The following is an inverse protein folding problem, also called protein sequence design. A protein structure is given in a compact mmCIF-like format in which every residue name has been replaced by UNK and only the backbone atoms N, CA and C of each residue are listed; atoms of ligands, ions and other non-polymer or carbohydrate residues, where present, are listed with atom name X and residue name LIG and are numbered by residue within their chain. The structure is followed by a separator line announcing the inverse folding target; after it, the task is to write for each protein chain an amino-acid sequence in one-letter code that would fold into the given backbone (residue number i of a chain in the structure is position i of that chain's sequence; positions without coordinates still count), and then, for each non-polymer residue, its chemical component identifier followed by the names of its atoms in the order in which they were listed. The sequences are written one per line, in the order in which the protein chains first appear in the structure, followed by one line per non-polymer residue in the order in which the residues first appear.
data_IF_654079122840
#
_entry.id   IF_654079122840
#
_cell.length_a   1.000
_cell.length_b   1.000
_cell.length_c   1.000
_cell.angle_alpha   90.00
_cell.angle_beta   90.00
_cell.angle_gamma   90.00
#
_symmetry.space_group_name_H-M   'P 1'
#
loop_
_entity.id
_entity.type
_entity.pdbx_description
1 polymer ?
#
# COMPACT_ATOMS: atom_id res chain seq x y z
N UNK A 1 -15.46 14.34 -32.62
CA UNK A 1 -15.40 13.41 -31.69
C UNK A 1 -13.77 13.70 -30.59
N UNK A 2 -13.26 14.27 -30.75
CA UNK A 2 -12.04 14.77 -30.06
C UNK A 2 -11.79 15.21 -29.02
N UNK A 3 -13.32 16.57 -28.89
CA UNK A 3 -13.84 17.56 -27.81
C UNK A 3 -14.84 16.49 -26.57
N UNK A 4 -15.63 15.61 -26.82
CA UNK A 4 -16.01 14.61 -26.40
C UNK A 4 -15.65 13.82 -25.42
N UNK A 5 -14.28 13.39 -25.98
CA UNK A 5 -13.34 12.56 -25.43
C UNK A 5 -12.75 13.29 -24.48
N UNK A 6 -12.24 14.37 -24.64
CA UNK A 6 -11.26 15.45 -24.08
C UNK A 6 -12.39 15.68 -22.25
N UNK A 7 -13.50 16.03 -22.31
CA UNK A 7 -14.44 16.30 -21.30
C UNK A 7 -15.02 15.03 -20.47
N UNK A 8 -14.80 13.69 -21.28
CA UNK A 8 -15.19 12.21 -20.66
C UNK A 8 -13.91 12.53 -19.69
N UNK A 9 -12.55 12.42 -19.85
CA UNK A 9 -11.27 12.30 -19.37
C UNK A 9 -11.37 13.46 -18.55
N UNK A 10 -11.81 14.49 -18.04
CA UNK A 10 -11.69 15.47 -17.25
C UNK A 10 -12.71 15.14 -16.08
N UNK A 11 -13.67 14.79 -16.83
CA UNK A 11 -14.89 14.42 -15.97
C UNK A 11 -14.08 13.44 -14.98
N UNK A 12 -13.99 12.40 -15.26
CA UNK A 12 -13.32 10.91 -14.72
C UNK A 12 -12.13 11.55 -13.79
N UNK A 13 -11.56 12.72 -13.49
CA UNK A 13 -10.46 12.60 -13.45
C UNK A 13 -11.09 13.76 -12.08
N UNK A 14 -11.80 14.68 -12.48
CA UNK A 14 -12.69 15.27 -11.72
C UNK A 14 -13.35 14.66 -10.86
N UNK A 15 -14.34 13.60 -10.93
CA UNK A 15 -14.80 12.94 -10.19
C UNK A 15 -14.12 12.22 -9.60
N UNK A 16 -13.09 11.27 -9.54
CA UNK A 16 -12.55 10.01 -8.75
C UNK A 16 -10.93 11.34 -8.07
N UNK A 17 -10.83 12.68 -8.54
CA UNK A 17 -10.13 13.53 -7.56
C UNK A 17 -11.10 13.72 -6.26
N UNK A 18 -12.49 14.49 -6.66
CA UNK A 18 -13.15 14.39 -5.53
C UNK A 18 -13.90 13.13 -4.52
N UNK A 19 -13.81 12.33 -5.29
CA UNK A 19 -13.40 10.80 -4.17
C UNK A 19 -12.67 10.86 -3.24
N UNK A 20 -11.58 11.29 -4.21
CA UNK A 20 -10.19 10.71 -3.31
C UNK A 20 -9.98 11.86 -2.03
N UNK A 21 -10.59 12.67 -2.53
CA UNK A 21 -10.61 14.06 -1.61
C UNK A 21 -11.41 13.67 -0.19
N UNK A 22 -13.06 12.99 -0.66
CA UNK A 22 -13.64 12.83 0.29
C UNK A 22 -13.31 11.44 1.11
N UNK A 23 -12.39 10.60 0.98
CA UNK A 23 -12.51 9.59 1.75
C UNK A 23 -11.16 9.50 2.00
N UNK A 24 -10.08 10.79 1.92
CA UNK A 24 -8.74 11.09 2.57
C UNK A 24 -9.26 12.16 3.92
N UNK A 25 -10.04 13.22 3.46
CA UNK A 25 -11.00 14.04 4.76
C UNK A 25 -11.17 13.42 5.45
N UNK A 26 -12.31 12.37 5.25
CA UNK A 26 -13.13 11.61 6.46
C UNK A 26 -12.82 10.42 6.81
N UNK A 27 -11.64 9.69 6.68
CA UNK A 27 -11.00 8.34 6.89
C UNK A 27 -9.58 8.23 7.08
N UNK A 28 -9.10 9.10 6.53
CA UNK A 28 -7.29 9.01 6.95
C UNK A 28 -7.34 9.67 8.14
N UNK A 29 -8.02 9.74 9.35
CA UNK A 29 -7.85 10.60 9.88
C UNK A 29 -6.46 11.13 11.09
N UNK A 30 -5.54 10.13 10.56
CA UNK A 30 -3.86 10.38 11.22
C UNK A 30 -3.06 11.72 10.06
N UNK A 31 -3.44 12.01 9.09
CA UNK A 31 -3.31 13.14 8.37
C UNK A 31 -4.37 13.97 7.43
N UNK A 32 -5.37 13.99 8.01
CA UNK A 32 -6.65 14.53 7.91
C UNK A 32 -6.27 16.08 8.55
N UNK A 33 -6.52 17.22 7.65
CA UNK A 33 -7.19 18.05 8.88
C UNK A 33 -8.16 18.18 9.68
N UNK A 34 -9.02 17.57 9.01
CA UNK A 34 -10.51 17.15 9.95
C UNK A 34 -10.13 16.76 11.69
N UNK A 35 -9.61 16.22 11.65
CA UNK A 35 -9.19 15.49 12.90
C UNK A 35 -7.53 15.75 13.29
N UNK A 36 -8.15 15.98 14.85
CA UNK A 36 -6.54 16.15 15.27
C UNK A 36 -6.15 14.92 16.52
N UNK A 37 -5.87 13.93 15.40
CA UNK A 37 -5.38 12.51 15.71
C UNK A 37 -3.99 12.24 15.45
N UNK A 38 -2.79 11.54 15.72
CA UNK A 38 -1.65 11.10 15.13
C UNK A 38 -1.87 9.56 15.71
N UNK A 39 -1.14 8.71 14.75
CA UNK A 39 -0.52 7.80 14.72
C UNK A 39 0.73 7.33 15.33
N UNK A 40 0.96 6.21 16.23
CA UNK A 40 2.39 6.42 16.66
C UNK A 40 3.20 5.81 15.43
N UNK A 41 3.37 5.05 14.36
CA UNK A 41 3.89 5.21 12.90
C UNK A 41 3.86 5.73 12.38
N UNK A 42 2.52 6.97 11.81
CA UNK A 42 2.53 7.92 11.44
C UNK A 42 3.67 8.94 11.71
N UNK A 43 3.18 9.63 12.95
CA UNK A 43 3.91 10.30 13.51
C UNK A 43 5.62 10.20 13.48
N UNK A 44 5.99 8.92 13.40
CA UNK A 44 7.25 8.51 13.91
C UNK A 44 8.09 8.70 11.73
N UNK A 45 6.81 8.54 10.88
CA UNK A 45 7.51 8.46 9.46
C UNK A 45 7.07 10.14 9.62
N UNK A 46 6.16 10.90 9.60
CA UNK A 46 6.22 12.42 10.17
C UNK A 46 7.67 13.17 10.31
N UNK A 47 7.84 12.63 11.58
CA UNK A 47 8.88 13.57 12.42
C UNK A 47 10.07 13.30 11.49
N UNK A 48 10.40 12.02 10.90
CA UNK A 48 11.44 11.67 10.31
C UNK A 48 11.66 12.44 8.40
N UNK A 49 10.40 12.70 8.16
CA UNK A 49 10.20 13.35 7.06
C UNK A 49 10.36 14.78 7.15
N UNK A 50 10.22 15.33 8.36
CA UNK A 50 10.16 16.98 8.25
C UNK A 50 11.89 17.04 8.79
N UNK A 51 12.26 16.06 10.01
CA UNK A 51 13.62 16.53 10.14
C UNK A 51 14.81 16.07 8.63
N UNK A 52 14.40 15.16 8.17
CA UNK A 52 15.05 15.26 6.87
C UNK A 52 14.63 16.81 5.99
N UNK A 53 13.92 17.16 5.69
CA UNK A 53 13.58 18.31 4.96
C UNK A 53 14.97 19.23 5.19
N UNK A 54 14.71 19.36 6.59
CA UNK A 54 15.65 20.13 7.58
C UNK A 54 16.74 19.80 7.55
N UNK A 55 17.42 19.17 6.82
CA UNK A 55 18.74 18.52 6.51
C UNK A 55 19.41 17.44 7.53
N UNK A 56 18.45 16.98 8.66
CA UNK A 56 18.73 15.88 8.91
C UNK A 56 19.02 14.51 8.51
N UNK A 57 20.04 13.71 8.57
CA UNK A 57 20.11 12.26 7.79
C UNK A 57 19.15 11.28 8.54
N UNK A 58 18.17 10.63 7.83
CA UNK A 58 17.16 9.28 8.66
C UNK A 58 18.82 7.94 8.95
N UNK A 59 18.02 7.60 9.39
CA UNK A 59 19.08 6.57 10.24
C UNK A 59 20.61 6.96 11.40
N UNK A 60 20.58 8.39 10.93
CA UNK A 60 21.84 8.57 11.75
C UNK A 60 21.58 9.79 12.53
N UNK A 61 20.46 10.71 12.18
CA UNK A 61 20.07 11.63 13.01
C UNK A 61 18.56 11.30 13.93
N UNK A 62 17.94 10.67 13.21
CA UNK A 62 16.45 9.84 13.40
C UNK A 62 16.46 8.47 13.21
N UNK A 63 16.38 7.92 13.90
CA UNK A 63 16.15 6.01 13.65
C UNK A 63 14.82 5.56 13.35
N UNK A 64 14.45 4.72 12.69
CA UNK A 64 13.09 3.79 12.54
C UNK A 64 13.72 2.71 11.76
N UNK A 65 12.71 1.59 12.08
CA UNK A 65 13.11 0.33 11.52
C UNK A 65 12.79 -0.25 9.89
N UNK A 66 11.84 1.17 9.19
CA UNK A 66 11.30 1.13 8.17
C UNK A 66 12.29 1.44 6.70
N UNK A 67 12.21 0.87 5.92
CA UNK A 67 13.00 1.71 4.47
C UNK A 67 12.43 3.33 4.54
N UNK A 68 13.46 4.08 3.47
CA UNK A 68 13.30 4.95 3.24
C UNK A 68 12.28 5.81 2.45
N UNK A 69 12.15 4.88 1.78
CA UNK A 69 10.70 5.74 0.96
C UNK A 69 9.86 6.36 1.31
N UNK A 70 9.20 6.05 2.88
CA UNK A 70 8.09 6.45 3.58
C UNK A 70 8.55 7.45 4.38
N UNK A 71 9.80 7.68 4.55
CA UNK A 71 9.91 9.00 5.38
C UNK A 71 10.64 9.69 4.13
N UNK A 72 10.67 9.62 2.54
CA UNK A 72 10.91 10.40 1.52
C UNK A 72 9.78 10.86 0.84
N UNK A 73 8.58 10.53 1.09
CA UNK A 73 7.02 10.41 1.08
C UNK A 73 6.68 11.76 2.09
N UNK A 74 6.76 11.11 3.26
CA UNK A 74 6.60 12.71 4.42
C UNK A 74 7.48 13.42 4.09
N UNK A 75 8.93 13.21 3.53
CA UNK A 75 9.57 14.64 3.48
C UNK A 75 8.77 15.67 2.28
N UNK A 76 8.57 14.99 1.01
CA UNK A 76 7.98 15.64 0.25
C UNK A 76 6.51 16.06 0.75
N UNK A 77 5.97 15.54 1.56
CA UNK A 77 4.59 16.43 2.09
C UNK A 77 4.78 17.21 2.69
N UNK A 78 5.49 17.60 3.55
CA UNK A 78 6.37 18.56 4.31
C UNK A 78 6.45 19.55 3.26
N UNK A 79 7.26 19.62 2.27
CA UNK A 79 7.83 20.27 1.61
C UNK A 79 6.87 20.98 0.67
N UNK A 80 5.35 20.51 -0.05
CA UNK A 80 4.39 21.01 -0.45
C UNK A 80 3.62 21.79 0.96
N UNK A 81 3.08 21.13 2.02
CA UNK A 81 2.48 22.10 2.93
C UNK A 81 3.31 21.69 4.79
N UNK A 82 2.45 22.79 5.24
CA UNK A 82 3.44 22.61 6.71
C UNK A 82 2.19 21.05 7.18
N UNK A 83 2.67 20.54 8.03
CA UNK A 83 2.66 19.89 8.89
C UNK A 83 1.50 18.66 8.02
N UNK A 84 0.71 18.01 8.31
CA UNK A 84 0.08 16.65 7.84
C UNK A 84 -0.51 17.20 6.74
N UNK A 85 -0.79 18.67 6.28
CA UNK A 85 -1.49 18.52 5.08
C UNK A 85 -1.43 18.26 3.70
N UNK A 86 0.70 18.73 3.65
CA UNK A 86 0.81 17.98 2.64
C UNK A 86 1.05 16.35 2.10
N UNK A 87 0.92 15.79 3.48
CA UNK A 87 1.35 14.31 3.26
C UNK A 87 -0.30 13.69 2.94
N UNK A 88 -1.53 14.28 3.14
CA UNK A 88 -3.01 14.12 2.95
C UNK A 88 -3.20 14.92 1.57
N UNK A 89 -2.41 15.62 0.79
CA UNK A 89 -2.46 16.19 -0.67
C UNK A 89 -1.73 14.69 -1.48
N UNK A 90 -0.57 14.17 -1.00
CA UNK A 90 -0.04 12.72 -1.59
C UNK A 90 -1.29 12.12 -1.86
N UNK A 91 -1.77 12.24 -0.08
CA UNK A 91 -2.51 10.64 -0.30
C UNK A 91 -4.32 10.81 -0.85
N UNK A 92 -4.28 11.51 -1.51
CA UNK A 92 -5.36 12.33 -2.28
C UNK A 92 -4.98 11.94 -3.71
N UNK A 93 -3.53 12.59 -3.74
CA UNK A 93 -3.06 11.65 -5.65
C UNK A 93 -3.13 10.93 -5.95
N UNK A 94 -2.48 9.48 -4.76
CA UNK A 94 -2.47 8.37 -4.78
C UNK A 94 -3.71 7.58 -4.53
N UNK A 95 -4.70 7.75 -4.16
CA UNK A 95 -6.39 7.05 -3.98
C UNK A 95 -6.69 7.62 -5.90
N UNK A 96 -7.08 8.71 -6.08
CA UNK A 96 -7.07 9.45 -6.90
C UNK A 96 -6.91 8.55 -8.27
N UNK A 97 -5.18 8.30 -8.39
CA UNK A 97 -4.34 7.72 -9.41
C UNK A 97 -4.93 6.71 -9.58
N UNK A 98 -4.95 5.97 -8.29
CA UNK A 98 -5.60 4.47 -8.55
C UNK A 98 -6.84 4.38 -9.17
N UNK A 99 -7.85 5.10 -8.76
CA UNK A 99 -9.53 4.92 -8.70
C UNK A 99 -8.94 5.32 -10.63
N UNK A 100 -8.37 6.30 -10.87
CA UNK A 100 -8.65 6.94 -12.27
C UNK A 100 -7.74 5.60 -13.37
N UNK A 101 -6.79 5.11 -13.01
CA UNK A 101 -5.91 3.97 -13.56
C UNK A 101 -6.78 2.08 -13.47
N UNK A 102 -7.51 2.73 -12.71
CA UNK A 102 -8.67 1.08 -12.21
C UNK A 102 -9.78 1.50 -13.16
N UNK A 103 -10.19 2.87 -13.16
CA UNK A 103 -11.47 2.94 -14.26
C UNK A 103 -10.76 2.74 -15.98
N UNK A 104 -9.89 3.34 -16.15
CA UNK A 104 -9.70 3.35 -17.67
C UNK A 104 -9.22 1.61 -18.06
N UNK A 105 -8.65 0.92 -16.91
CA UNK A 105 -8.61 -0.76 -17.34
C UNK A 105 -9.47 -1.39 -16.89
N UNK A 106 -10.53 -1.19 -16.27
CA UNK A 106 -11.64 -2.39 -15.67
C UNK A 106 -12.75 -2.03 -16.68
N UNK A 107 -12.84 -0.52 -17.40
CA UNK A 107 -13.74 -0.48 -18.89
C UNK A 107 -13.57 -1.17 -19.81
N UNK A 108 -12.54 -1.91 -20.12
CA UNK A 108 -12.20 -2.72 -21.12
C UNK A 108 -12.73 -3.91 -20.78
N UNK A 109 -12.82 -4.22 -19.60
CA UNK A 109 -13.41 -5.64 -19.24
C UNK A 109 -14.79 -5.84 -18.67
N UNK A 110 -15.65 -5.00 -18.38
CA UNK A 110 -16.64 -5.00 -17.25
C UNK A 110 -17.79 -3.92 -17.83
N UNK A 111 -18.87 -3.20 -17.83
CA UNK A 111 -19.72 -2.22 -17.39
C UNK A 111 -19.31 -0.93 -16.87
N UNK A 112 -19.25 0.09 -17.25
CA UNK A 112 -19.49 1.19 -16.27
C UNK A 112 -20.43 1.09 -14.96
N UNK A 113 -21.22 0.77 -14.59
CA UNK A 113 -21.63 0.39 -13.55
C UNK A 113 -21.52 -0.44 -12.68
N UNK A 114 -20.67 -1.58 -13.37
CA UNK A 114 -19.80 -2.68 -12.43
C UNK A 114 -18.63 -2.13 -12.23
N UNK A 115 -17.61 -1.40 -12.92
CA UNK A 115 -16.54 -0.89 -12.51
C UNK A 115 -17.10 0.49 -11.92
N UNK A 116 -18.04 1.19 -11.19
CA UNK A 116 -17.99 2.07 -10.37
C UNK A 116 -18.21 0.85 -9.03
N UNK A 117 -19.40 -0.58 -9.05
CA UNK A 117 -19.45 -1.04 -8.19
C UNK A 117 -17.88 -1.80 -7.15
N UNK A 118 -17.18 -1.90 -7.94
CA UNK A 118 -15.98 -2.63 -7.93
C UNK A 118 -14.98 -1.45 -6.97
N UNK A 119 -15.03 -0.28 -7.78
CA UNK A 119 -14.21 0.50 -7.23
C UNK A 119 -14.77 1.30 -5.84
N UNK A 120 -16.05 0.88 -5.49
CA UNK A 120 -16.25 1.16 -4.41
C UNK A 120 -16.53 0.22 -3.43
N UNK A 121 -16.73 -1.14 -4.11
CA UNK A 121 -15.99 -2.24 -2.77
C UNK A 121 -14.62 -2.10 -2.90
N UNK A 122 -13.42 -1.82 -3.42
CA UNK A 122 -12.57 -1.23 -3.53
C UNK A 122 -12.09 -0.11 -1.83
N UNK A 123 -12.92 0.76 -2.30
CA UNK A 123 -12.87 1.71 -1.52
C UNK A 123 -13.02 1.64 0.06
N UNK A 124 -14.66 0.67 -0.34
CA UNK A 124 -14.35 0.31 1.48
C UNK A 124 -13.11 -0.96 1.91
N UNK A 125 -13.51 -1.93 1.38
CA UNK A 125 -12.05 -2.71 1.94
C UNK A 125 -10.21 -1.42 2.30
N UNK A 126 -10.25 -0.43 1.51
CA UNK A 126 -8.98 -0.01 1.57
C UNK A 126 -9.70 1.14 2.79
N UNK A 127 -10.72 1.84 3.69
CA UNK A 127 -11.38 2.17 4.33
C UNK A 127 -11.18 1.39 5.51
N UNK A 128 -11.25 0.07 5.18
CA UNK A 128 -11.24 -0.76 6.65
C UNK A 128 -9.73 -1.38 6.83
N UNK A 129 -8.52 -0.91 6.46
CA UNK A 129 -7.60 -1.59 6.65
C UNK A 129 -6.43 -0.27 6.26
N UNK A 130 -7.02 1.09 5.85
CA UNK A 130 -5.95 1.78 6.01
C UNK A 130 -5.96 3.03 7.36
N UNK A 131 -6.27 2.17 8.38
CA UNK A 131 -5.94 1.98 10.20
C UNK A 131 -5.88 3.74 10.15
N UNK A 132 -6.24 5.37 9.14
CA UNK A 132 -6.22 6.63 9.33
C UNK A 132 -4.60 7.46 8.41
N UNK A 133 -4.68 6.22 7.26
CA UNK A 133 -3.71 6.67 6.07
C UNK A 133 -2.29 6.86 6.56
N UNK A 134 -1.07 7.16 5.49
CA UNK A 134 -0.21 7.30 5.93
C UNK A 134 0.80 5.87 6.24
N UNK A 135 0.60 5.01 5.76
CA UNK A 135 1.14 3.69 5.68
C UNK A 135 1.99 3.41 5.08
N UNK A 136 3.18 2.63 5.36
CA UNK A 136 4.02 1.91 3.93
C UNK A 136 3.54 1.10 2.79
N UNK A 137 2.30 0.33 3.54
CA UNK A 137 1.58 0.49 2.06
C UNK A 137 1.14 1.04 0.90
N UNK A 138 0.94 2.46 1.54
CA UNK A 138 -0.08 3.56 0.45
C UNK A 138 1.09 4.09 -0.35
N UNK A 139 2.51 4.02 0.40
CA UNK A 139 3.68 4.32 -1.01
C UNK A 139 3.95 3.43 -1.85
N UNK A 140 3.09 2.21 -2.10
CA UNK A 140 3.62 1.28 -2.93
C UNK A 140 2.03 1.29 -4.22
N UNK A 141 0.95 1.33 -3.32
CA UNK A 141 -0.57 1.11 -3.76
C UNK A 141 -0.63 1.01 -5.46
N UNK A 142 -0.02 2.27 -5.76
CA UNK A 142 -0.34 2.88 -7.61
C UNK A 142 0.50 1.91 -8.07
N UNK A 143 1.86 1.66 -7.43
CA UNK A 143 2.68 0.58 -8.50
C UNK A 143 2.31 -0.74 -8.65
N UNK A 144 1.41 -0.80 -7.23
CA UNK A 144 1.56 -2.28 -6.99
C UNK A 144 -0.19 -2.96 -7.95
N UNK A 145 -1.16 -1.41 -7.94
CA UNK A 145 -2.31 -1.69 -9.12
C UNK A 145 -1.67 -1.79 -10.59
N UNK A 146 -0.95 -1.16 -10.66
CA UNK A 146 0.21 -1.18 -12.22
C UNK A 146 0.69 -2.71 -12.41
N UNK A 147 1.22 -3.15 -11.68
CA UNK A 147 1.56 -4.55 -11.61
C UNK A 147 0.22 -5.61 -11.78
N UNK A 148 -0.63 -5.38 -10.88
CA UNK A 148 -1.49 -6.43 -11.55
C UNK A 148 -2.09 -6.52 -12.46
N UNK A 149 -2.72 -4.69 -12.82
CA UNK A 149 -3.06 -4.46 -13.72
C UNK A 149 -2.58 -4.71 -15.16
N UNK A 150 -0.97 -4.49 -15.58
CA UNK A 150 -0.06 -5.08 -16.35
C UNK A 150 -0.30 -6.97 -16.54
N UNK A 151 0.02 -7.51 -15.55
CA UNK A 151 -0.09 -8.77 -15.21
C UNK A 151 -1.44 -9.38 -15.49
N UNK A 152 -2.24 -8.68 -15.23
CA UNK A 152 -3.51 -9.65 -16.19
C UNK A 152 -3.49 -9.38 -17.32
N UNK A 153 -3.14 -8.39 -17.79
CA UNK A 153 -3.44 -7.66 -19.48
C UNK A 153 -2.27 -9.41 -20.52
N UNK A 154 -1.69 -9.41 -19.42
CA UNK A 154 -0.45 -9.89 -20.12
C UNK A 154 -1.16 -11.66 -19.76
N UNK A 155 -1.68 -12.11 -18.79
CA UNK A 155 -2.61 -13.66 -18.81
C UNK A 155 -3.37 -13.83 -19.76
N UNK A 156 -4.07 -12.24 -20.11
CA UNK A 156 -5.33 -12.60 -21.25
C UNK A 156 -5.02 -12.96 -22.30
N UNK A 157 -3.76 -12.10 -22.87
CA UNK A 157 -2.68 -12.41 -23.63
C UNK A 157 -2.16 -14.20 -23.95
N UNK A 158 -1.37 -14.38 -23.18
CA UNK A 158 -1.18 -16.11 -22.95
C UNK A 158 -2.60 -16.96 -23.16
N UNK A 159 -3.59 -16.77 -22.62
CA UNK A 159 -4.74 -17.42 -23.11
C UNK A 159 -5.25 -17.98 -24.61
N UNK A 160 -4.83 -16.72 -25.10
CA UNK A 160 -4.95 -16.59 -26.56
C UNK A 160 -3.81 -17.15 -27.34
N UNK A 161 -2.80 -17.68 -27.00
CA UNK A 161 -1.26 -18.07 -27.55
C UNK A 161 -0.12 -16.76 -27.76
N UNK A 162 -0.30 -15.72 -26.91
CA UNK A 162 0.64 -14.57 -27.21
C UNK A 162 1.06 -14.87 -25.89
N UNK A 163 2.88 -15.29 -26.02
CA UNK A 163 3.23 -15.78 -24.92
C UNK A 163 4.53 -13.94 -24.83
N UNK A 164 4.58 -13.06 -25.52
CA UNK A 164 5.44 -12.26 -25.38
C UNK A 164 5.25 -11.28 -24.04
N UNK A 165 6.23 -10.85 -23.18
CA UNK A 165 6.12 -10.16 -22.16
C UNK A 165 6.60 -8.46 -22.39
N UNK A 166 6.04 -7.19 -22.33
CA UNK A 166 6.50 -6.47 -22.81
C UNK A 166 7.38 -5.67 -21.25
N UNK A 167 9.20 -5.31 -22.48
CA UNK A 167 9.64 -4.91 -21.24
C UNK A 167 9.50 -4.15 -20.08
N UNK A 168 8.64 -2.88 -20.83
CA UNK A 168 7.90 -2.04 -20.22
C UNK A 168 7.41 -2.97 -19.22
N UNK A 169 6.62 -3.48 -19.14
CA UNK A 169 5.69 -4.48 -17.63
C UNK A 169 7.02 -4.74 -17.08
N UNK A 170 8.01 -5.09 -17.49
CA UNK A 170 8.90 -5.87 -16.66
C UNK A 170 9.75 -4.57 -15.96
N UNK A 171 10.35 -3.63 -16.45
CA UNK A 171 10.35 -2.39 -16.03
C UNK A 171 9.69 -1.84 -14.61
N UNK A 172 8.40 -2.00 -15.42
CA UNK A 172 7.23 -1.12 -14.28
C UNK A 172 7.85 -2.73 -12.88
N UNK A 173 7.64 -3.68 -13.27
CA UNK A 173 7.72 -4.49 -11.97
C UNK A 173 9.18 -4.62 -10.90
N UNK A 174 9.82 -3.88 -12.05
CA UNK A 174 11.78 -3.67 -11.07
C UNK A 174 11.05 -2.58 -10.18
N UNK A 175 10.68 -1.57 -10.71
CA UNK A 175 10.63 -0.10 -10.41
C UNK A 175 9.28 -0.75 -8.82
N UNK A 176 8.82 -1.35 -8.89
CA UNK A 176 7.45 -1.65 -7.49
C UNK A 176 8.71 -2.44 -6.60
N UNK A 177 8.84 -3.75 -7.10
CA UNK A 177 9.71 -4.53 -6.52
C UNK A 177 11.02 -3.49 -5.95
N UNK A 178 11.96 -2.55 -6.40
CA UNK A 178 12.69 -1.95 -5.32
C UNK A 178 12.07 -1.02 -4.51
N UNK A 179 10.96 -0.12 -5.06
CA UNK A 179 9.55 0.92 -3.97
C UNK A 179 9.52 -0.34 -3.05
N UNK A 180 8.58 -1.51 -2.82
CA UNK A 180 8.94 -2.67 -1.87
C UNK A 180 10.12 -2.96 -0.88
N UNK A 181 11.81 -3.19 -2.13
CA UNK A 181 12.94 -3.16 -1.09
C UNK A 181 13.12 -2.06 0.19
N UNK A 182 12.66 -1.14 -0.71
CA UNK A 182 13.20 0.18 0.16
C UNK A 182 12.43 0.43 1.25
N UNK A 183 11.10 -0.15 1.20
CA UNK A 183 9.61 0.27 2.34
C UNK A 183 9.40 -1.00 2.75
N UNK A 184 9.16 -1.89 2.34
CA UNK A 184 8.94 -3.32 3.32
C UNK A 184 8.31 -4.35 1.72
N UNK A 185 9.90 -5.27 2.63
CA UNK A 185 9.74 -6.16 0.65
C UNK A 185 8.83 -7.00 1.38
N UNK A 186 7.94 -7.46 1.64
CA UNK A 186 6.70 -8.46 1.70
C UNK A 186 5.84 -7.90 0.71
N UNK A 187 5.75 -6.69 0.63
CA UNK A 187 4.92 -5.74 0.24
C UNK A 187 4.84 -5.71 -1.74
N UNK A 188 6.24 -6.32 -1.57
CA UNK A 188 6.46 -7.27 -3.23
C UNK A 188 6.16 -8.22 -3.93
N UNK A 189 5.91 -8.87 -2.88
CA UNK A 189 4.97 -10.56 -2.78
C UNK A 189 4.90 -10.56 -4.07
N UNK A 190 3.95 -9.76 -4.44
CA UNK A 190 3.01 -10.54 -5.77
C UNK A 190 3.77 -10.10 -6.93
N UNK A 191 4.22 -8.99 -7.20
CA UNK A 191 5.38 -8.77 -8.25
C UNK A 191 6.65 -9.67 -8.79
N UNK A 192 6.60 -10.19 -7.42
CA UNK A 192 7.91 -11.36 -7.46
C UNK A 192 7.21 -12.62 -8.12
N UNK A 193 6.00 -12.73 -7.47
CA UNK A 193 5.58 -14.30 -7.88
C UNK A 193 5.29 -13.92 -9.12
N UNK A 194 4.61 -13.31 -9.90
CA UNK A 194 4.26 -12.81 -11.30
C UNK A 194 5.99 -12.53 -12.13
N UNK A 195 6.42 -11.80 -11.62
CA UNK A 195 7.82 -12.00 -12.60
C UNK A 195 8.33 -13.47 -12.56
N UNK A 196 8.41 -14.17 -11.78
CA UNK A 196 8.70 -16.06 -11.85
C UNK A 196 7.70 -16.68 -12.53
N UNK A 197 6.64 -16.23 -12.59
CA UNK A 197 5.63 -17.13 -13.52
C UNK A 197 6.20 -16.91 -14.89
N UNK A 198 5.96 -15.10 -15.11
CA UNK A 198 6.84 -14.89 -16.60
C UNK A 198 8.08 -15.73 -17.24
N UNK A 199 8.66 -15.29 -16.17
CA UNK A 199 10.69 -16.11 -16.68
C UNK A 199 10.19 -17.70 -16.69
N UNK A 200 9.10 -18.78 -15.96
CA UNK A 200 8.78 -20.03 -16.25
C UNK A 200 8.19 -19.82 -17.77
N UNK A 201 6.79 -19.14 -18.04
CA UNK A 201 6.36 -19.27 -19.36
C UNK A 201 7.21 -18.68 -20.50
N UNK A 202 7.73 -17.83 -20.41
CA UNK A 202 8.80 -17.52 -21.40
C UNK A 202 10.05 -18.59 -21.84
N UNK A 203 10.30 -19.13 -20.89
CA UNK A 203 11.93 -19.83 -21.02
C UNK A 203 10.90 -21.52 -21.10
N UNK A 204 9.76 -22.06 -20.60
CA UNK A 204 9.04 -23.02 -21.42
C UNK A 204 8.88 -22.79 -22.84
N UNK A 205 8.51 -21.73 -23.14
CA UNK A 205 8.10 -21.96 -24.67
C UNK A 205 9.83 -21.03 -25.42
N UNK A 206 10.24 -21.43 -25.05
CA UNK A 206 12.19 -21.11 -25.72
C UNK A 206 11.90 -19.33 -26.09
N UNK A 207 11.66 -18.84 -25.22
CA UNK A 207 11.35 -17.21 -25.74
C UNK A 207 12.75 -16.05 -24.99
N UNK A 208 13.56 -16.55 -25.62
CA UNK A 208 15.39 -16.56 -25.01
C UNK A 208 15.55 -14.91 -24.74
N UNK A 209 15.29 -14.35 -26.29
CA UNK A 209 15.26 -12.88 -26.46
C UNK A 209 14.48 -11.84 -26.09
N UNK A 210 12.92 -12.34 -25.51
CA UNK A 210 11.95 -12.15 -25.13
C UNK A 210 12.25 -11.95 -23.23
N UNK A 211 12.86 -13.32 -22.72
CA UNK A 211 13.06 -13.31 -21.67
C UNK A 211 14.35 -12.30 -21.12
N UNK A 212 15.20 -12.39 -21.92
CA UNK A 212 16.47 -11.66 -21.62
C UNK A 212 16.22 -9.76 -21.77
N UNK A 213 15.40 -9.23 -22.86
CA UNK A 213 14.71 -8.17 -22.42
C UNK A 213 14.19 -7.90 -21.40
N UNK A 214 12.94 -8.80 -20.96
CA UNK A 214 12.25 -8.56 -19.94
C UNK A 214 13.16 -8.22 -17.99
N UNK A 215 14.30 -9.57 -18.37
CA UNK A 215 15.07 -9.72 -17.07
C UNK A 215 16.14 -8.07 -16.99
N UNK A 216 16.85 -7.63 -18.44
CA UNK A 216 17.40 -6.22 -18.07
C UNK A 216 16.57 -5.10 -17.65
N UNK A 217 15.47 -5.29 -18.29
CA UNK A 217 14.09 -3.99 -18.14
C UNK A 217 13.79 -4.39 -16.88
N UNK A 218 13.55 -5.22 -16.51
CA UNK A 218 13.38 -5.48 -14.42
C UNK A 218 14.61 -5.16 -13.53
N UNK A 219 15.97 -5.33 -13.80
CA UNK A 219 17.11 -4.92 -13.25
C UNK A 219 17.40 -3.50 -13.45
N UNK A 220 17.15 -2.97 -14.29
CA UNK A 220 16.72 -1.42 -15.11
C UNK A 220 15.87 -0.62 -14.16
N UNK A 221 14.38 -0.90 -13.89
CA UNK A 221 13.57 -0.48 -13.13
C UNK A 221 13.93 -0.81 -11.70
N UNK A 222 14.27 -2.08 -10.85
CA UNK A 222 15.35 -1.53 -9.72
C UNK A 222 16.25 -0.58 -9.20
N UNK A 223 17.34 -0.47 -10.45
CA UNK A 223 18.35 0.16 -10.23
C UNK A 223 18.06 1.95 -10.46
N UNK A 224 17.09 1.79 -11.21
CA UNK A 224 16.81 3.57 -11.24
C UNK A 224 15.80 3.66 -10.01
N UNK A 225 15.18 3.10 -9.36
CA UNK A 225 14.29 3.36 -7.55
C UNK A 225 15.97 3.38 -6.74
N UNK A 226 16.24 2.25 -6.80
CA UNK A 226 17.07 1.50 -5.53
C UNK A 226 18.78 2.89 -5.65
N UNK A 227 19.07 3.17 -6.63
CA UNK A 227 20.29 3.85 -6.77
C UNK A 227 20.36 5.68 -6.32
N UNK A 228 19.22 6.15 -6.50
CA UNK A 228 19.50 7.32 -5.82
C UNK A 228 19.58 7.65 -4.17
N UNK A 229 18.39 6.48 -3.79
CA UNK A 229 18.79 6.28 -1.83
C UNK A 229 19.95 5.60 -1.57
N UNK A 230 20.45 4.75 -2.51
CA UNK A 230 22.21 4.00 -2.19
C UNK A 230 23.38 5.21 -2.41
N UNK A 231 23.01 6.01 -3.16
CA UNK A 231 23.75 7.44 -3.65
C UNK A 231 23.89 8.06 -1.93
N UNK A 232 22.53 8.94 -2.22
CA UNK A 232 22.00 10.09 -0.94
C UNK A 232 22.83 9.12 0.12
N UNK A 233 22.52 7.98 0.68
CA UNK A 233 22.79 7.25 1.97
C UNK A 233 24.30 7.11 2.26
N UNK A 234 24.83 6.67 1.03
CA UNK A 234 26.77 6.30 1.07
C UNK A 234 27.10 7.70 1.30
N UNK A 235 26.75 8.61 0.42
CA UNK A 235 27.15 10.38 0.83
C UNK A 235 27.34 10.42 1.83
N UNK A 236 26.05 10.37 2.86
CA UNK A 236 26.14 11.13 3.67
C UNK A 236 26.59 10.03 5.07
N UNK A 237 27.21 8.54 4.80
CA UNK A 237 27.66 7.96 5.60
C UNK A 237 26.88 6.62 6.63
N UNK A 238 25.37 7.21 5.59
CA UNK A 238 24.62 6.40 6.66
C UNK A 238 23.74 4.87 6.06
N UNK A 239 24.71 4.54 5.03
CA UNK A 239 24.03 3.33 4.28
C UNK A 239 23.87 2.30 5.06
N UNK A 240 25.05 2.10 5.94
CA UNK A 240 24.93 1.16 6.43
C UNK A 240 24.11 1.00 7.89
N UNK A 241 24.18 2.53 8.33
CA UNK A 241 22.83 2.32 9.15
C UNK A 241 21.43 2.00 8.88
N UNK A 242 21.17 2.18 7.49
CA UNK A 242 20.17 2.23 6.71
C UNK A 242 19.93 0.77 6.34
N UNK A 243 20.61 -0.10 5.93
CA UNK A 243 20.72 -1.29 5.58
C UNK A 243 20.42 -2.17 6.82
N UNK A 244 21.54 -1.75 8.34
CA UNK A 244 20.84 -2.39 9.53
C UNK A 244 19.48 -2.19 9.97
N UNK A 245 19.12 -1.08 9.90
CA UNK A 245 17.46 -0.83 10.40
C UNK A 245 16.61 -1.26 9.43
N UNK A 246 16.74 -1.68 8.13
CA UNK A 246 16.24 -2.13 7.27
C UNK A 246 16.15 -3.87 7.16
N UNK A 247 17.13 -4.58 7.80
CA UNK A 247 17.24 -5.82 7.72
C UNK A 247 17.55 -6.58 8.64
N UNK A 248 18.84 -6.05 8.95
CA UNK A 248 19.32 -6.70 10.47
C UNK A 248 18.81 -7.03 11.59
N UNK A 249 18.22 -5.01 11.78
CA UNK A 249 17.18 -5.16 12.93
C UNK A 249 16.32 -6.23 13.04
N UNK A 250 15.29 -5.80 11.92
CA UNK A 250 13.88 -6.72 11.83
C UNK A 250 14.08 -7.88 11.41
N UNK A 251 15.08 -8.47 11.29
CA UNK A 251 15.74 -10.18 11.28
C UNK A 251 15.40 -10.28 12.95
N UNK A 252 16.67 -10.02 13.58
CA UNK A 252 16.99 -9.94 15.20
C UNK A 252 15.27 -9.78 16.15
N UNK A 253 14.60 -8.52 15.52
CA UNK A 253 13.10 -8.38 15.74
C UNK A 253 12.06 -9.51 15.91
N UNK A 254 12.41 -10.15 14.46
CA UNK A 254 11.43 -11.34 14.28
C UNK A 254 11.73 -12.46 14.98
N UNK A 255 12.79 -12.95 15.11
CA UNK A 255 13.57 -13.68 15.95
C UNK A 255 13.20 -13.63 17.76
N UNK A 256 13.03 -12.69 18.00
CA UNK A 256 12.91 -12.12 19.26
C UNK A 256 11.30 -11.88 19.86
N UNK A 257 10.21 -11.71 18.68
CA UNK A 257 9.22 -11.38 18.97
C UNK A 257 8.41 -12.99 19.27
N UNK A 258 7.84 -13.15 20.33
CA UNK A 258 7.19 -14.75 20.78
C UNK A 258 5.67 -14.39 20.96
N UNK A 259 5.46 -13.31 20.00
CA UNK A 259 3.95 -13.20 20.90
C UNK A 259 3.19 -13.80 19.54
N UNK A 260 3.70 -14.29 18.29
CA UNK A 260 2.94 -14.78 17.33
C UNK A 260 3.00 -16.22 16.33
N UNK A 261 3.44 -16.62 16.79
CA UNK A 261 4.10 -18.30 16.19
C UNK A 261 3.22 -17.98 14.80
N UNK A 262 4.10 -18.01 13.73
CA UNK A 262 3.40 -18.02 12.10
C UNK A 262 2.36 -19.10 12.35
N UNK A 263 2.94 -20.26 13.06
CA UNK A 263 1.92 -21.71 12.41
C UNK A 263 1.15 -21.31 14.03
N UNK A 264 0.64 -21.07 14.78
CA UNK A 264 -0.17 -20.61 15.58
C UNK A 264 -1.65 -20.65 14.94
N UNK A 265 -2.86 -21.53 15.56
CA UNK A 265 -4.19 -20.86 14.97
C UNK A 265 -4.38 -20.23 15.57
N UNK A 266 -4.25 -19.42 16.30
CA UNK A 266 -4.71 -17.98 16.77
C UNK A 266 -3.92 -16.93 15.83
N UNK A 267 -2.85 -17.31 14.92
CA UNK A 267 -1.89 -16.17 14.14
C UNK A 267 -2.83 -16.56 12.82
N UNK A 268 -3.18 -17.60 11.87
CA UNK A 268 -4.26 -18.07 11.12
C UNK A 268 -4.99 -17.34 11.33
N UNK A 269 -6.06 -17.80 12.34
CA UNK A 269 -7.47 -16.56 12.91
C UNK A 269 -7.41 -15.30 12.51
N UNK A 270 -6.38 -14.46 13.20
CA UNK A 270 -6.18 -13.53 13.22
C UNK A 270 -5.59 -12.53 11.72
N UNK A 271 -5.23 -13.73 11.11
CA UNK A 271 -4.75 -13.37 9.24
C UNK A 271 -6.03 -13.70 8.78
N UNK A 272 -6.91 -14.30 8.91
CA UNK A 272 -8.09 -14.50 8.20
C UNK A 272 -9.28 -12.95 9.03
N UNK A 273 -9.08 -13.18 9.77
CA UNK A 273 -9.78 -11.85 9.98
C UNK A 273 -9.31 -10.32 9.59
N UNK A 274 -7.95 -10.16 9.33
CA UNK A 274 -7.96 -8.94 8.91
C UNK A 274 -7.47 -9.22 7.24
N UNK A 275 -7.54 -10.43 6.35
CA UNK A 275 -7.18 -10.08 5.22
C UNK A 275 -8.78 -10.88 4.45
N UNK A 276 -9.57 -10.81 5.05
CA UNK A 276 -10.68 -11.89 5.11
C UNK A 276 -11.25 -11.10 3.30
N UNK A 277 -11.33 -9.61 3.25
CA UNK A 277 -11.46 -8.67 2.15
C UNK A 277 -10.37 -9.03 0.98
N UNK A 278 -9.81 -10.17 0.91
CA UNK A 278 -8.53 -10.50 -0.04
C UNK A 278 -9.06 -11.91 -0.04
N UNK A 279 -8.81 -12.13 0.97
CA UNK A 279 -8.89 -13.83 1.11
C UNK A 279 -10.28 -14.42 0.00
N UNK A 280 -11.40 -13.80 0.34
CA UNK A 280 -12.55 -13.82 -0.30
C UNK A 280 -12.63 -14.11 -1.65
N UNK A 281 -11.85 -12.91 -2.24
CA UNK A 281 -11.82 -13.00 -3.87
C UNK A 281 -10.90 -14.01 -4.72
N UNK A 282 -10.10 -14.34 -3.18
CA UNK A 282 -8.64 -14.99 -3.91
C UNK A 282 -9.38 -16.80 -4.08
N UNK A 283 -10.29 -17.31 -2.70
CA UNK A 283 -10.86 -18.18 -2.73
C UNK A 283 -12.10 -18.27 -3.80
N UNK A 284 -12.64 -17.22 -4.30
CA UNK A 284 -13.77 -17.69 -5.67
C UNK A 284 -12.98 -18.14 -6.84
N UNK A 285 -11.43 -17.40 -6.58
CA UNK A 285 -10.86 -17.14 -7.70
C UNK A 285 -10.40 -19.05 -7.77
N UNK A 286 -9.74 -19.65 -6.40
CA UNK A 286 -9.30 -21.12 -6.91
C UNK A 286 -10.50 -21.85 -6.77
N UNK A 287 -11.90 -21.75 -6.27
CA UNK A 287 -13.19 -21.94 -6.95
C UNK A 287 -13.28 -22.40 -8.01
N UNK A 288 -13.17 -21.09 -8.73
CA UNK A 288 -13.21 -21.06 -9.93
C UNK A 288 -12.04 -22.07 -11.16
N UNK A 289 -11.08 -21.91 -10.83
CA UNK A 289 -9.78 -23.05 -11.18
C UNK A 289 -10.32 -24.20 -10.90
N UNK A 290 -10.62 -24.96 -10.07
CA UNK A 290 -11.61 -26.19 -9.30
C UNK A 290 -12.53 -26.54 -10.34
N UNK A 291 -13.39 -25.62 -10.64
CA UNK A 291 -14.70 -26.08 -11.94
C UNK A 291 -14.35 -26.25 -13.21
N UNK A 292 -12.76 -25.81 -13.52
CA UNK A 292 -12.38 -25.97 -14.67
C UNK A 292 -13.09 -24.84 -16.15
N UNK A 293 -13.77 -23.91 -15.50
CA UNK A 293 -13.53 -23.02 -16.36
C UNK A 293 -12.31 -21.88 -16.37
N UNK A 294 -11.91 -21.52 -17.89
CA UNK A 294 -10.93 -21.27 -18.49
C UNK A 294 -9.53 -21.34 -17.47
N UNK A 295 -9.10 -22.99 -17.26
CA UNK A 295 -7.95 -23.27 -17.20
C UNK A 295 -6.67 -22.71 -16.85
N UNK A 296 -6.61 -21.78 -18.35
CA UNK A 296 -5.14 -21.45 -18.63
C UNK A 296 -4.99 -19.86 -17.38
N UNK A 297 -5.90 -19.64 -17.60
CA UNK A 297 -5.73 -17.95 -17.62
C UNK A 297 -5.83 -18.56 -15.36
N UNK A 298 -7.15 -19.12 -15.16
CA UNK A 298 -6.76 -19.12 -13.37
C UNK A 298 -5.88 -19.68 -12.86
N UNK A 299 -5.46 -21.17 -13.80
CA UNK A 299 -3.84 -21.31 -13.36
C UNK A 299 -2.65 -20.50 -13.02
N UNK A 300 -2.67 -19.57 -14.16
CA UNK A 300 -1.68 -18.56 -14.19
C UNK A 300 -1.51 -18.03 -13.15
N UNK A 301 -3.01 -17.07 -12.74
CA UNK A 301 -2.68 -16.10 -11.66
C UNK A 301 -3.08 -16.85 -10.38
N UNK A 302 -3.47 -18.49 -9.80
CA UNK A 302 -3.29 -18.90 -9.09
C UNK A 302 -1.41 -19.17 -8.75
N UNK A 303 -1.17 -19.21 -9.84
CA UNK A 303 0.41 -19.69 -9.35
C UNK A 303 0.84 -18.17 -9.14
N UNK A 304 0.44 -17.13 -9.35
CA UNK A 304 1.29 -15.92 -9.44
C UNK A 304 0.60 -15.50 -7.59
N UNK A 305 -0.93 -15.13 -7.51
CA UNK A 305 -1.44 -14.96 -6.53
C UNK A 305 -1.14 -15.95 -4.69
N UNK A 306 -0.99 -16.88 -5.01
CA UNK A 306 -1.00 -18.11 -4.03
C UNK A 306 0.24 -18.08 -3.35
N UNK A 307 1.45 -17.96 -4.37
CA UNK A 307 2.70 -17.87 -3.45
C UNK A 307 3.29 -16.50 -2.97
N UNK A 308 2.29 -15.38 -3.27
CA UNK A 308 2.80 -13.77 -2.72
C UNK A 308 1.58 -13.98 -1.55
N UNK A 309 0.34 -14.64 -1.16
CA UNK A 309 -0.31 -14.84 -0.16
C UNK A 309 0.66 -15.55 1.03
N UNK A 310 0.95 -16.99 0.41
CA UNK A 310 1.79 -17.50 1.53
C UNK A 310 2.67 -16.69 2.37
N UNK A 311 3.68 -15.86 1.41
CA UNK A 311 4.43 -15.42 2.36
C UNK A 311 3.98 -14.42 2.79
N UNK A 312 2.75 -13.36 2.80
CA UNK A 312 1.63 -12.35 3.87
C UNK A 312 1.59 -13.09 4.67
N UNK A 313 0.88 -14.91 4.60
CA UNK A 313 0.58 -15.52 6.19
C UNK A 313 1.94 -15.40 6.91
N UNK A 314 3.34 -15.36 6.84
CA UNK A 314 4.56 -15.42 7.75
C UNK A 314 4.90 -14.15 7.85
N UNK A 315 4.06 -13.42 7.68
CA UNK A 315 4.06 -11.72 8.47
C UNK A 315 3.35 -11.53 9.49
N UNK A 316 3.22 -10.42 10.30
CA UNK A 316 2.64 -10.04 10.70
C UNK A 316 1.22 -9.76 10.41
N UNK A 317 0.09 -10.04 10.83
CA UNK A 317 -1.03 -10.06 9.86
C UNK A 317 -1.50 -8.51 10.42
N UNK A 318 -0.63 -7.86 10.38
CA UNK A 318 -1.55 -6.17 10.69
C UNK A 318 -2.64 -5.86 9.37
N UNK A 319 -3.99 -5.39 9.71
CA UNK A 319 -4.76 -5.03 8.32
C UNK A 319 -4.08 -4.51 7.07
N UNK A 320 -3.32 -2.92 7.66
CA UNK A 320 -2.48 -2.19 6.91
C UNK A 320 -1.68 -2.85 5.81
N UNK A 321 -1.04 -4.00 5.65
CA UNK A 321 -0.20 -4.61 5.48
C UNK A 321 -1.18 -5.38 4.03
N UNK A 322 -2.35 -5.30 4.36
CA UNK A 322 -2.88 -5.54 2.50
C UNK A 322 -3.52 -4.59 1.98
N UNK A 323 -2.41 -3.40 2.17
CA UNK A 323 -2.94 -2.40 1.22
C UNK A 323 -2.35 -2.64 -0.08
N UNK A 324 -1.32 -3.16 -0.24
CA UNK A 324 -0.18 -3.53 -1.34
C UNK A 324 -0.90 -5.10 -2.07
N UNK A 325 -1.54 -4.96 -0.90
CA UNK A 325 -2.33 -6.72 -2.05
C UNK A 325 -3.89 -6.21 -2.83
N UNK A 326 -4.25 -5.07 -2.02
CA UNK A 326 -5.84 -4.55 -2.90
C UNK A 326 -6.04 -4.64 -4.08
N UNK A 327 -5.00 -3.68 -4.70
CA UNK A 327 -5.30 -4.24 -5.88
C UNK A 327 -5.59 -5.28 -7.10
N UNK A 328 -5.92 -6.55 -6.22
CA UNK A 328 -6.02 -7.95 -6.69
C UNK A 328 -7.53 -7.99 -6.79
N UNK A 329 -8.24 -7.18 -5.79
CA UNK A 329 -9.53 -7.23 -5.87
C UNK A 329 -10.48 -6.89 -6.73
N UNK A 330 -9.53 -6.09 -8.01
CA UNK A 330 -10.59 -5.66 -9.01
C UNK A 330 -10.29 -7.01 -10.15
N UNK A 331 -9.34 -7.55 -10.64
CA UNK A 331 -9.07 -8.67 -10.96
C UNK A 331 -10.09 -9.63 -10.57
N UNK A 332 -10.23 -9.94 -9.36
CA UNK A 332 -10.75 -11.32 -9.16
C UNK A 332 -12.55 -10.83 -8.81
N UNK A 333 -13.01 -9.54 -9.05
CA UNK A 333 -14.54 -9.06 -9.36
C UNK A 333 -14.68 -9.50 -10.77
N UNK A 334 -13.50 -9.17 -11.61
CA UNK A 334 -13.67 -9.09 -12.69
C UNK A 334 -13.90 -11.14 -13.61
N UNK A 335 -13.24 -11.64 -12.86
CA UNK A 335 -13.32 -12.89 -12.95
C UNK A 335 -14.49 -13.64 -12.85
N UNK A 336 -15.01 -13.40 -11.24
CA UNK A 336 -15.77 -13.75 -10.70
C UNK A 336 -16.95 -13.17 -11.73
N UNK A 337 -16.90 -11.87 -12.24
CA UNK A 337 -18.29 -11.39 -12.99
C UNK A 337 -18.22 -12.46 -13.87
N UNK A 338 -17.40 -12.50 -14.93
CA UNK A 338 -17.15 -13.31 -16.01
C UNK A 338 -17.81 -14.71 -15.58
N UNK A 339 -17.42 -15.36 -14.33
CA UNK A 339 -17.99 -16.81 -14.19
C UNK A 339 -19.19 -16.79 -14.04
N UNK A 340 -19.66 -16.32 -13.16
CA UNK A 340 -21.09 -16.32 -12.37
C UNK A 340 -22.21 -15.50 -13.76
N UNK A 341 -21.72 -15.09 -14.87
CA UNK A 341 -22.56 -14.29 -15.47
C UNK A 341 -23.82 -13.12 -14.61
N UNK A 342 -22.86 -12.64 -14.26
CA UNK A 342 -24.00 -11.79 -13.33
C UNK A 342 -24.44 -10.13 -13.98
N UNK A 343 -25.26 -10.47 -15.20
CA UNK A 343 -26.09 -8.82 -15.47
C UNK A 343 -26.29 -8.42 -14.82
N UNK A 344 -26.93 -8.48 -13.22
CA UNK A 344 -27.43 -7.00 -12.13
C UNK A 344 -26.58 -7.44 -10.93
N UNK A 345 -25.13 -7.37 -10.74
CA UNK A 345 -24.49 -7.36 -9.36
C UNK A 345 -25.13 -6.08 -8.72
N UNK A 346 -25.57 -5.13 -9.28
CA UNK A 346 -25.83 -3.63 -8.03
C UNK A 346 -26.74 -3.71 -7.38
N UNK A 347 -27.49 -4.70 -7.00
CA UNK A 347 -28.74 -4.76 -6.22
C UNK A 347 -28.10 -5.30 -4.57
N UNK A 348 -26.89 -6.36 -4.68
CA UNK A 348 -26.43 -6.72 -3.62
C UNK A 348 -25.14 -6.33 -3.25
N UNK A 349 -24.08 -6.05 -4.61
CA UNK A 349 -22.94 -4.78 -3.84
C UNK A 349 -23.09 -4.11 -3.30
N UNK A 350 -24.20 -2.77 -3.54
CA UNK A 350 -25.01 -2.28 -3.15
C UNK A 350 -25.48 -2.24 -1.20
N UNK A 351 -26.11 -3.51 -1.07
CA UNK A 351 -26.50 -3.64 0.08
C UNK A 351 -25.58 -4.15 0.96
N UNK A 352 -24.31 -4.84 0.31
CA UNK A 352 -23.19 -5.50 1.23
C UNK A 352 -22.37 -4.01 1.64
N UNK A 353 -22.58 -2.95 0.58
CA UNK A 353 -21.38 -1.68 0.75
C UNK A 353 -22.37 -0.71 1.93
N UNK A 354 -23.68 -0.47 2.04
CA UNK A 354 -24.38 -0.22 2.91
C UNK A 354 -24.01 -1.05 4.38
N UNK A 355 -23.59 -1.62 4.60
CA UNK A 355 -23.72 -2.77 5.24
C UNK A 355 -22.40 -2.28 5.80
N UNK A 356 -21.47 -2.72 5.27
CA UNK A 356 -20.03 -2.09 5.46
C UNK A 356 -19.60 -0.86 5.88
N UNK A 357 -20.71 0.05 5.68
CA UNK A 357 -20.70 1.55 5.86
C UNK A 357 -21.10 2.16 7.39
N UNK A 358 -22.20 1.37 7.73
CA UNK A 358 -22.67 1.13 9.04
C UNK A 358 -22.25 0.80 9.94
N UNK A 359 -21.13 -0.67 9.81
CA UNK A 359 -20.37 -0.89 10.14
C UNK A 359 -19.04 -0.06 10.76
N UNK A 360 -18.72 0.01 9.96
CA UNK A 360 -17.57 1.14 9.83
C UNK A 360 -18.19 2.59 10.61
N UNK A 361 -19.34 3.29 10.33
CA UNK A 361 -19.72 4.21 11.50
C UNK A 361 -19.74 3.89 12.87
N UNK A 362 -20.32 2.60 12.79
CA UNK A 362 -20.48 2.18 14.50
C UNK A 362 -18.93 1.96 15.10
N UNK A 363 -18.09 1.28 14.35
CA UNK A 363 -16.54 1.40 14.76
C UNK A 363 -16.33 2.56 15.12
N UNK A 364 -15.92 3.67 14.34
CA UNK A 364 -16.05 5.06 14.33
C UNK A 364 -16.70 5.91 15.28
N UNK A 365 -18.14 5.41 15.44
CA UNK A 365 -18.21 6.15 16.85
C UNK A 365 -17.35 5.60 18.46
N UNK A 366 -17.52 4.20 18.46
CA UNK A 366 -16.39 3.89 19.68
C UNK A 366 -15.11 4.38 19.64
N UNK A 367 -14.79 4.61 19.16
CA UNK A 367 -13.15 5.01 18.93
C UNK A 367 -13.38 6.67 19.29
N UNK A 368 -14.01 7.55 18.96
CA UNK A 368 -14.25 8.85 18.93
C UNK A 368 -15.10 9.10 20.42
N UNK A 369 -16.01 8.50 20.94
CA UNK A 369 -16.27 8.76 22.25
C UNK A 369 -15.28 9.18 23.60
N UNK A 370 -14.04 8.60 23.25
CA UNK A 370 -12.67 8.45 24.20
C UNK A 370 -12.48 9.67 24.63
N UNK A 371 -12.19 10.81 23.52
CA UNK A 371 -11.53 11.98 23.66
C UNK A 371 -10.42 11.81 23.21
N UNK A 372 -9.56 13.02 23.64
CA UNK A 372 -8.20 12.61 23.41
C UNK A 372 -7.40 11.82 24.79
N UNK A 373 -6.85 10.72 24.02
CA UNK A 373 -6.22 9.70 24.90
C UNK A 373 -5.28 10.27 25.64
N UNK A 374 -4.62 9.35 26.84
CA UNK A 374 -3.81 9.91 28.42
C UNK A 374 -2.61 10.76 27.99
N UNK A 375 -2.35 10.13 26.76
CA UNK A 375 -0.81 10.34 26.16
C UNK A 375 -1.30 11.90 25.67
N UNK A 376 -1.69 12.30 24.91
CA UNK A 376 -2.49 13.59 24.64
C UNK A 376 -2.66 14.61 25.60
N UNK A 377 -2.85 14.01 26.71
CA UNK A 377 -3.40 15.23 27.50
C UNK A 377 -1.81 15.36 28.67
N UNK A 378 -1.21 14.07 28.66
CA UNK A 378 0.20 14.28 29.39
C UNK A 378 1.23 15.31 28.44
N UNK A 379 0.85 14.82 27.04
CA UNK A 379 1.87 15.94 26.15
C UNK A 379 1.70 17.51 26.55
N UNK A 380 0.35 18.02 26.45
CA UNK A 380 -0.05 19.22 26.77
C UNK A 380 0.25 20.04 27.75
N UNK A 381 0.03 18.96 28.91
CA UNK A 381 0.81 19.26 30.65
C UNK A 381 2.39 19.52 30.22
N UNK A 382 3.23 18.75 29.64
CA UNK A 382 4.92 18.75 29.68
C UNK A 382 4.92 20.16 29.11
N UNK A 383 4.52 20.64 27.31
CA UNK A 383 4.42 21.89 26.99
C UNK A 383 3.93 23.32 27.47
N UNK A 384 3.39 23.10 28.85
CA UNK A 384 3.23 24.12 29.46
C UNK A 384 4.73 24.59 29.95
N UNK A 385 5.56 23.78 30.80
CA UNK A 385 6.67 23.83 31.24
C UNK A 385 7.98 24.07 30.78
N UNK A 386 7.85 23.26 29.35
CA UNK A 386 9.17 23.51 28.50
C UNK A 386 8.62 24.69 27.68
N UNK A 387 9.77 25.68 27.50
CA UNK A 387 9.85 26.49 26.48
C UNK A 387 9.70 26.24 25.36
N UNK A 388 9.50 26.96 24.42
CA UNK A 388 8.92 26.84 22.91
C UNK A 388 10.15 26.51 22.15
N UNK A 389 11.32 27.14 22.37
CA UNK A 389 12.65 26.91 21.92
C UNK A 389 13.39 25.97 22.28
N UNK A 390 13.23 25.13 23.65
CA UNK A 390 13.84 24.48 23.77
C UNK A 390 13.37 22.70 23.29
N UNK A 391 14.37 22.07 23.09
CA UNK A 391 14.16 20.43 22.91
C UNK A 391 14.14 19.22 24.31
N UNK A 392 13.39 18.66 23.93
CA UNK A 392 13.19 17.62 25.03
C UNK A 392 13.33 16.09 25.15
N UNK A 393 13.44 14.90 25.65
CA UNK A 393 13.71 13.78 24.82
C UNK A 393 12.37 13.08 25.94
N UNK A 394 11.39 12.63 25.34
CA UNK A 394 10.45 11.59 25.69
C UNK A 394 11.13 10.11 25.56
N UNK A 395 11.48 9.80 27.41
CA UNK A 395 11.72 8.42 27.04
C UNK A 395 10.72 7.01 26.94
N UNK A 396 10.42 6.20 26.41
CA UNK A 396 9.72 5.13 26.30
C UNK A 396 7.90 5.81 25.93
N UNK A 397 8.01 6.99 25.39
CA UNK A 397 6.80 7.21 24.60
C UNK A 397 6.83 7.41 23.61
N UNK A 398 5.05 7.14 23.05
CA UNK A 398 4.47 7.25 21.65
C UNK A 398 5.30 8.61 20.55
N UNK A 399 5.86 8.75 19.72
CA UNK A 399 6.47 9.63 18.46
C UNK A 399 5.37 11.03 19.01
N UNK A 400 3.99 10.30 19.07
CA UNK A 400 2.60 11.62 18.96
C UNK A 400 2.87 12.70 19.83
N UNK A 401 3.38 12.24 20.88
CA UNK A 401 4.37 13.41 21.80
C UNK A 401 4.98 14.39 21.51
N UNK A 402 5.97 14.34 20.12
CA UNK A 402 6.67 15.46 19.68
C UNK A 402 5.49 16.06 19.26
N UNK A 403 4.65 15.61 18.31
CA UNK A 403 3.65 16.78 17.37
C UNK A 403 2.64 17.18 17.90
N UNK A 404 2.20 16.67 18.88
CA UNK A 404 1.28 16.98 20.19
C UNK A 404 1.31 18.55 20.77
N UNK A 405 3.03 18.36 21.16
CA UNK A 405 4.17 19.19 21.79
C UNK A 405 4.63 20.47 20.91
N UNK A 406 4.09 20.50 19.91
CA UNK A 406 5.21 21.01 18.34
C UNK A 406 6.79 21.12 18.49
N UNK A 407 7.03 20.22 18.86
CA UNK A 407 8.57 19.65 19.38
C UNK A 407 9.13 19.06 18.34
N UNK A 408 10.40 18.94 18.38
CA UNK A 408 11.09 17.99 17.43
C UNK A 408 12.52 17.37 18.60
N UNK A 409 12.65 16.26 18.89
CA UNK A 409 13.17 15.45 19.08
C UNK A 409 14.59 15.64 18.86
N UNK A 410 15.61 15.68 20.08
CA UNK A 410 16.83 15.84 20.24
C UNK A 410 18.09 14.64 20.08
N UNK A 411 17.33 13.50 20.07
CA UNK A 411 17.96 12.41 20.34
C UNK A 411 17.53 11.18 19.18
N UNK A 412 18.24 10.63 18.18
CA UNK A 412 18.01 9.89 17.30
C UNK A 412 17.22 8.85 18.00
N UNK A 413 17.27 8.16 18.78
CA UNK A 413 16.36 6.94 19.75
C UNK A 413 15.13 7.78 20.20
N UNK A 414 14.19 8.26 19.36
CA UNK A 414 12.93 8.59 19.92
C UNK A 414 11.79 8.55 20.03
N UNK A 415 11.35 7.26 19.69
CA UNK A 415 10.25 6.38 19.99
C UNK A 415 10.94 4.86 20.45
N UNK A 416 10.02 3.95 21.05
CA UNK A 416 10.78 2.84 21.63
C UNK A 416 9.50 1.90 21.69
#
# INVERSE_FOLDING_TARGET
MKIRQINHIVCVVVIYTMVAIAVTYFFCFYISPMWNEFGGDQSMFSIIGEGWKLGRVPYIDLWDSKGPIIFFVNMLGHSIAPGEIGICILQVLNIASVLILSHYFLSRCASVCNVVIFQIIFLLVYVLICSGGNHVGDTTLLLSALVVFLSYKWVLNVSIGIYNHSWKSAFIYGVFVSSCFLSRLTNGAIAISFSVVVVAVLAYNRMWGNLLASVTAFVVGFIVVFLPFAVYFGCHGAFHEMWYAMFSYNLEYAGHSHNLNPHSLKHLLYFISNFCCILFPVLLFVISVILRRRRKINLILALSVLPALCWAINSYAYANYAISYLPILFVSLVETQKLMKWKRVPKYAMSISLLFVVLYIRNYRIYYEGGPDANTRQSLMITKDVPSNETFVAYNVCPTYYIYADRRPCYRFFAT
#
